data_IF_702703103182
#
_entry.id   IF_702703103182
#
_cell.length_a   1.000
_cell.length_b   1.000
_cell.length_c   1.000
_cell.angle_alpha   90.00
_cell.angle_beta   90.00
_cell.angle_gamma   90.00
#
_symmetry.space_group_name_H-M   'P 1'
#
loop_
_entity.id
_entity.type
_entity.pdbx_description
1 polymer ?
#
# COMPACT_ATOMS: atom_id res chain seq x y z
N UNK A 1 12.00 22.37 0.90
CA UNK A 1 10.83 21.57 0.76
C UNK A 1 10.28 20.52 1.41
N UNK A 2 9.23 20.73 2.52
CA UNK A 2 9.22 19.07 2.84
C UNK A 2 7.66 18.02 2.07
N UNK A 3 7.84 17.78 1.96
CA UNK A 3 6.98 16.82 1.32
C UNK A 3 5.68 16.37 2.93
N UNK A 4 4.71 17.10 2.84
CA UNK A 4 3.92 16.42 4.32
C UNK A 4 3.27 15.06 3.80
N UNK A 5 3.02 14.08 4.53
CA UNK A 5 2.27 12.87 4.32
C UNK A 5 1.28 12.59 5.00
N UNK A 6 0.11 13.16 4.63
CA UNK A 6 -1.48 13.08 4.95
C UNK A 6 -2.24 11.65 5.17
N UNK A 7 -1.72 10.40 6.18
CA UNK A 7 -2.53 9.27 6.09
C UNK A 7 -3.60 9.36 5.67
N UNK A 8 -4.30 10.20 6.19
CA UNK A 8 -5.76 10.02 6.60
C UNK A 8 -6.55 10.80 5.44
N UNK A 9 -6.15 11.67 4.50
CA UNK A 9 -5.71 11.99 3.42
C UNK A 9 -5.79 10.55 2.10
N UNK A 10 -4.66 10.33 2.28
CA UNK A 10 -4.74 9.16 1.43
C UNK A 10 -5.34 8.18 1.41
N UNK A 11 -5.80 7.46 2.85
CA UNK A 11 -6.73 6.48 2.89
C UNK A 11 -8.52 7.47 2.29
N UNK A 12 -8.88 7.95 2.99
CA UNK A 12 -10.03 9.10 2.55
C UNK A 12 -10.50 8.90 0.65
N UNK A 13 -9.05 9.45 0.54
CA UNK A 13 -9.38 9.32 -0.92
C UNK A 13 -9.33 8.10 -1.97
N UNK A 14 -8.59 7.04 -1.68
CA UNK A 14 -9.06 5.72 -1.89
C UNK A 14 -9.63 5.06 -1.45
N UNK A 15 -11.06 5.16 -0.40
CA UNK A 15 -11.80 5.25 -0.07
C UNK A 15 -12.75 5.60 -1.14
N UNK A 16 -12.85 6.93 -1.25
CA UNK A 16 -13.89 7.52 -2.09
C UNK A 16 -13.97 7.11 -3.23
N UNK A 17 -12.62 7.40 -3.88
CA UNK A 17 -12.53 6.49 -5.21
C UNK A 17 -12.66 5.16 -5.98
N UNK A 18 -12.24 4.64 -5.13
CA UNK A 18 -12.45 3.00 -4.93
C UNK A 18 -13.89 2.12 -4.41
N UNK A 19 -14.60 2.78 -3.48
CA UNK A 19 -15.34 2.91 -3.34
C UNK A 19 -15.38 0.84 -2.72
N UNK A 20 -16.58 0.44 -2.95
CA UNK A 20 -16.66 -1.20 -2.85
C UNK A 20 -15.54 -2.25 -2.96
N UNK A 21 -14.87 -1.62 -4.51
CA UNK A 21 -13.87 -2.33 -4.97
C UNK A 21 -12.43 -2.34 -3.78
N UNK A 22 -12.29 -1.33 -3.01
CA UNK A 22 -11.53 -1.63 -1.64
C UNK A 22 -11.70 -2.04 -0.46
N UNK A 23 -11.06 -3.18 -0.08
CA UNK A 23 -11.17 -3.91 0.83
C UNK A 23 -10.63 -3.47 2.22
N UNK A 24 -9.13 -3.04 2.12
CA UNK A 24 -8.53 -2.32 2.69
C UNK A 24 -7.52 -1.79 2.49
N UNK A 25 -7.11 -0.52 3.26
CA UNK A 25 -6.02 0.03 3.22
C UNK A 25 -5.16 -0.09 4.55
N UNK A 26 -4.12 -0.64 4.71
CA UNK A 26 -3.43 -0.56 5.97
C UNK A 26 -1.96 0.04 5.50
N UNK A 27 -1.36 1.18 6.86
CA UNK A 27 -0.54 2.00 6.49
C UNK A 27 0.45 1.26 7.93
N UNK A 28 1.89 0.85 7.52
CA UNK A 28 2.36 0.07 8.04
C UNK A 28 3.96 0.71 8.39
N UNK A 29 4.67 0.75 9.54
CA UNK A 29 5.89 1.07 9.44
C UNK A 29 6.91 0.40 9.00
N UNK A 30 8.20 0.56 8.90
CA UNK A 30 9.01 -0.68 7.77
C UNK A 30 9.05 -2.08 8.52
N UNK A 31 9.00 -1.95 10.24
CA UNK A 31 8.68 -3.13 10.84
C UNK A 31 7.41 -4.11 10.87
N UNK A 32 6.65 -3.60 9.95
CA UNK A 32 5.24 -3.79 9.65
C UNK A 32 4.43 -3.35 10.86
N UNK A 33 4.43 -2.44 11.72
CA UNK A 33 3.50 -2.38 12.69
C UNK A 33 2.12 -1.33 12.25
N UNK A 34 1.11 -1.46 11.81
CA UNK A 34 0.28 -0.74 11.71
C UNK A 34 -0.14 0.95 12.11
N UNK A 35 0.01 1.46 11.17
CA UNK A 35 0.08 2.60 11.91
C UNK A 35 -1.85 3.68 12.08
N UNK A 36 -1.65 3.06 10.39
CA UNK A 36 -3.31 3.44 10.38
C UNK A 36 -3.99 2.63 9.70
N UNK A 37 -5.79 2.31 9.67
CA UNK A 37 -6.28 1.23 8.68
C UNK A 37 -7.55 1.70 8.45
N UNK A 38 -8.12 0.71 7.49
CA UNK A 38 -9.13 1.16 7.19
C UNK A 38 -9.59 -0.67 6.65
N UNK A 39 -10.46 -1.09 7.08
CA UNK A 39 -10.80 -2.26 6.53
C UNK A 39 -12.34 -2.38 6.38
N UNK A 40 -12.82 -2.63 5.32
CA UNK A 40 -14.35 -2.88 5.09
C UNK A 40 -14.77 -4.25 5.63
N UNK A 41 -14.28 -5.24 5.82
CA UNK A 41 -14.60 -6.50 6.75
C UNK A 41 -13.86 -6.65 7.74
N UNK A 42 -14.44 -7.13 8.92
CA UNK A 42 -13.61 -7.25 10.13
C UNK A 42 -13.00 -8.64 10.11
N UNK A 43 -13.24 -9.51 9.10
CA UNK A 43 -12.18 -10.85 9.03
C UNK A 43 -11.21 -10.83 9.09
N UNK A 44 -10.63 -9.32 8.45
CA UNK A 44 -8.70 -9.55 7.98
C UNK A 44 -8.32 -9.29 9.24
N UNK A 45 -7.14 -10.17 9.53
CA UNK A 45 -5.76 -9.52 10.54
C UNK A 45 -5.14 -8.43 10.19
N UNK A 46 -5.64 -7.35 10.19
CA UNK A 46 -4.50 -6.36 10.21
C UNK A 46 -2.51 -6.39 10.54
N UNK A 47 -2.76 -7.02 11.41
CA UNK A 47 -1.63 -7.19 12.58
C UNK A 47 -0.51 -7.78 11.66
N UNK A 48 -1.12 -9.23 11.03
CA UNK A 48 -0.38 -10.09 10.62
C UNK A 48 -0.31 -9.86 8.96
N UNK A 49 -0.90 -9.22 8.17
CA UNK A 49 -1.26 -8.61 7.03
C UNK A 49 -0.03 -7.57 7.37
N UNK A 50 0.03 -6.57 8.01
CA UNK A 50 1.17 -5.78 7.88
C UNK A 50 2.67 -6.35 7.91
N UNK A 51 3.00 -7.54 8.74
CA UNK A 51 4.34 -8.00 9.34
C UNK A 51 4.28 -8.76 7.91
N UNK A 52 3.63 -9.50 7.39
CA UNK A 52 3.90 -10.57 6.18
C UNK A 52 4.47 -9.50 4.98
N UNK A 53 3.38 -8.38 5.06
CA UNK A 53 3.51 -7.64 3.78
C UNK A 53 5.07 -6.77 3.77
N UNK A 54 5.50 -6.55 5.20
CA UNK A 54 6.61 -5.30 5.28
C UNK A 54 7.72 -6.35 5.20
N UNK A 55 7.36 -7.81 5.40
CA UNK A 55 8.75 -9.40 5.11
C UNK A 55 9.12 -9.40 4.06
N UNK A 56 7.82 -9.40 3.21
CA UNK A 56 7.54 -9.62 1.46
C UNK A 56 8.67 -8.46 0.71
N UNK A 57 8.18 -7.35 1.37
CA UNK A 57 9.00 -5.84 0.85
C UNK A 57 10.13 -6.00 0.87
N UNK A 58 10.53 -6.31 1.90
CA UNK A 58 12.01 -6.31 2.39
C UNK A 58 12.60 -7.34 1.45
N UNK A 59 12.17 -9.01 0.99
CA UNK A 59 12.80 -9.88 0.33
C UNK A 59 12.63 -9.05 -1.04
N UNK A 60 11.98 -8.45 -1.54
CA UNK A 60 11.91 -7.81 -2.86
C UNK A 60 12.62 -6.47 -3.06
N UNK A 61 12.90 -6.07 -2.05
CA UNK A 61 14.50 -5.10 -2.12
C UNK A 61 15.74 -5.88 -2.31
N UNK A 62 15.85 -6.78 -1.46
CA UNK A 62 17.36 -7.60 -1.56
C UNK A 62 17.64 -8.34 -2.36
N UNK A 63 16.31 -8.67 -3.60
CA UNK A 63 16.29 -9.36 -4.75
C UNK A 63 16.61 -8.02 -5.49
N UNK A 64 16.08 -7.04 -5.68
CA UNK A 64 15.78 -6.29 -6.83
C UNK A 64 18.04 -5.79 -6.30
N UNK A 65 18.43 -5.43 -5.27
CA UNK A 65 19.70 -5.18 -5.01
C UNK A 65 20.92 -6.34 -5.45
N UNK A 66 20.16 -7.56 -5.23
CA UNK A 66 21.10 -8.53 -5.61
C UNK A 66 21.10 -9.11 -7.02
N UNK A 67 20.89 -8.15 -8.02
CA UNK A 67 20.58 -8.14 -9.11
C UNK A 67 20.97 -6.92 -10.01
N UNK A 68 21.58 -5.36 -9.27
CA UNK A 68 22.20 -4.47 -9.42
C UNK A 68 21.01 -3.45 -9.94
N UNK A 69 19.75 -3.94 -9.35
CA UNK A 69 18.85 -2.80 -9.47
C UNK A 69 18.58 -2.09 -8.07
N UNK A 70 17.53 -0.94 -8.48
CA UNK A 70 17.17 -0.05 -7.16
C UNK A 70 15.85 -0.87 -6.40
N UNK A 71 15.55 -0.18 -5.42
CA UNK A 71 14.85 -0.85 -4.53
C UNK A 71 13.27 -0.65 -5.56
N UNK A 72 12.46 -1.60 -5.46
CA UNK A 72 10.99 -1.36 -5.74
C UNK A 72 10.64 -0.20 -5.12
N UNK A 73 9.68 0.18 -6.47
CA UNK A 73 8.67 1.21 -5.62
C UNK A 73 7.52 0.91 -5.29
N UNK A 74 7.10 -0.43 -5.50
CA UNK A 74 6.00 -1.32 -5.49
C UNK A 74 5.76 -2.85 -5.28
N UNK A 75 5.13 -3.38 -5.06
CA UNK A 75 4.46 -5.27 -5.12
C UNK A 75 3.67 -5.05 -5.99
N UNK A 76 3.09 -5.99 -6.90
CA UNK A 76 2.12 -6.40 -7.00
C UNK A 76 1.58 -7.83 -6.65
N UNK A 77 0.81 -8.52 -6.12
CA UNK A 77 0.46 -10.02 -6.05
C UNK A 77 -0.99 -9.98 -6.45
N UNK A 78 -1.25 -10.65 -7.33
CA UNK A 78 -2.37 -10.84 -8.05
C UNK A 78 -2.94 -12.58 -7.45
N UNK A 79 -4.21 -12.78 -7.24
CA UNK A 79 -4.60 -13.73 -6.53
C UNK A 79 -6.16 -14.10 -6.70
N UNK A 80 -7.09 -15.03 -7.39
CA UNK A 80 -8.42 -14.87 -8.13
C UNK A 80 -8.40 -14.03 -8.64
N UNK A 81 -9.43 -12.90 -8.03
CA UNK A 81 -9.85 -12.14 -8.57
C UNK A 81 -9.45 -10.70 -8.15
N UNK A 82 -8.32 -10.73 -7.40
CA UNK A 82 -7.79 -9.49 -6.51
C UNK A 82 -6.47 -9.18 -6.78
N UNK A 83 -6.15 -7.95 -6.54
CA UNK A 83 -4.76 -7.45 -6.05
C UNK A 83 -4.44 -6.64 -4.96
N UNK A 84 -3.17 -7.46 -4.40
CA UNK A 84 -2.86 -7.18 -2.95
C UNK A 84 -1.73 -6.13 -3.61
N UNK A 85 -1.69 -4.30 -3.21
CA UNK A 85 -0.93 -3.94 -3.48
C UNK A 85 0.14 -3.48 -2.19
N UNK A 86 1.63 -2.93 -2.48
CA UNK A 86 2.35 -2.80 -1.53
C UNK A 86 3.12 -1.76 -1.99
N UNK A 87 2.85 -0.05 -1.61
CA UNK A 87 3.65 0.67 -2.15
C UNK A 87 4.46 1.44 -0.65
N UNK A 88 5.70 1.71 -1.02
CA UNK A 88 6.57 2.45 -0.19
C UNK A 88 6.51 3.48 -0.31
N UNK A 89 6.49 4.37 0.79
CA UNK A 89 5.91 6.37 0.52
C UNK A 89 6.72 6.93 1.71
N UNK A 90 8.15 7.21 1.69
CA UNK A 90 8.58 8.13 3.10
C UNK A 90 8.75 6.78 3.96
N UNK A 91 9.40 5.96 3.62
CA UNK A 91 9.58 5.05 4.96
C UNK A 91 8.26 4.51 5.55
N UNK A 92 7.19 4.68 4.89
CA UNK A 92 6.23 3.88 5.24
C UNK A 92 5.36 2.80 4.00
N UNK A 93 4.74 2.40 4.34
CA UNK A 93 4.29 1.05 3.50
C UNK A 93 2.57 1.15 3.51
N UNK A 94 2.21 1.53 2.41
CA UNK A 94 0.51 1.49 1.88
C UNK A 94 0.65 0.06 1.39
N UNK A 95 -0.63 -0.93 1.92
CA UNK A 95 -0.83 -1.64 1.14
C UNK A 95 -2.68 -1.67 1.47
N UNK A 96 -2.87 -2.73 0.06
CA UNK A 96 -3.91 -2.00 -0.21
C UNK A 96 -4.88 -3.92 -0.91
N UNK A 97 -5.97 -4.02 -0.58
CA UNK A 97 -6.62 -4.82 -1.10
C UNK A 97 -8.09 -4.59 -1.77
N UNK A 98 -7.79 -4.88 -3.24
CA UNK A 98 -8.44 -4.36 -4.51
C UNK A 98 -8.81 -5.38 -5.40
N UNK A 99 -10.11 -5.39 -5.48
CA UNK A 99 -10.74 -6.12 -7.00
C UNK A 99 -9.92 -5.85 -8.23
N UNK A 100 -9.28 -7.22 -8.72
CA UNK A 100 -8.97 -7.36 -10.04
C UNK A 100 -9.01 -5.80 -10.95
N UNK A 101 -10.24 -5.65 -11.29
CA UNK A 101 -10.81 -5.30 -12.31
C UNK A 101 -10.74 -3.18 -12.06
N UNK A 102 -10.09 -2.84 -10.59
CA UNK A 102 -9.59 -1.76 -10.49
C UNK A 102 -7.95 -1.50 -11.34
N UNK A 103 -7.14 -0.63 -11.95
CA UNK A 103 -6.38 -0.26 -12.57
C UNK A 103 -5.89 0.27 -11.75
N UNK A 104 -4.52 -0.47 -11.83
CA UNK A 104 -3.31 -0.29 -10.66
C UNK A 104 -2.83 1.05 -10.78
N UNK A 105 -2.89 2.02 -11.82
CA UNK A 105 -2.43 2.96 -12.39
C UNK A 105 -3.06 3.81 -11.80
N UNK A 106 -4.50 3.81 -11.72
CA UNK A 106 -5.46 5.08 -11.12
C UNK A 106 -4.98 4.58 -9.36
N UNK A 107 -4.83 3.91 -8.95
CA UNK A 107 -4.63 3.70 -7.17
C UNK A 107 -2.90 4.43 -7.29
N UNK A 108 -2.16 4.75 -7.95
CA UNK A 108 -0.99 5.28 -7.73
C UNK A 108 -1.46 6.73 -8.20
N UNK A 109 -2.10 6.90 -9.31
CA UNK A 109 -2.87 8.25 -9.43
C UNK A 109 -3.15 8.90 -7.98
N UNK A 110 -4.21 8.06 -7.23
CA UNK A 110 -5.06 8.86 -6.10
C UNK A 110 -3.64 8.93 -5.02
N UNK A 111 -2.97 8.10 -4.98
CA UNK A 111 -1.60 7.89 -3.93
C UNK A 111 -1.19 9.12 -4.45
N UNK A 112 -0.28 9.49 -5.51
CA UNK A 112 0.02 10.98 -5.70
C UNK A 112 -0.48 12.15 -5.82
N UNK A 113 -1.70 12.10 -5.82
CA UNK A 113 -2.66 13.17 -5.59
C UNK A 113 -2.71 14.05 -4.18
N UNK A 114 -2.32 12.44 -3.13
CA UNK A 114 -2.75 12.98 -1.55
C UNK A 114 -1.42 13.39 -1.37
N UNK A 115 -0.25 13.26 -2.02
CA UNK A 115 0.96 13.82 -1.49
C UNK A 115 1.80 14.87 -2.15
N UNK A 116 1.60 16.14 -1.67
CA UNK A 116 2.00 16.97 -2.04
C UNK A 116 2.79 17.61 -1.37
N UNK A 117 3.68 18.44 -2.47
CA UNK A 117 4.78 18.92 -0.93
C UNK A 117 4.04 20.66 -0.91
N UNK A 118 4.77 20.72 0.35
CA UNK A 118 4.13 21.58 1.24
C UNK A 118 4.93 23.10 1.20
#
# INVERSE_FOLDING_TARGET
MTVLLDLDLIINNLIDQLGPSLYFVLVSSENGVVIKSYINEEEFNKASISLIMSQLYELAEETSESIGLHSPDFNIIHSDSYYILSIKILEKLIILLTEDQVKVKEVFDIINQSVTPS
#
